data_IF_706494950755
#
_entry.id   IF_706494950755
#
_cell.length_a   1.000
_cell.length_b   1.000
_cell.length_c   1.000
_cell.angle_alpha   90.00
_cell.angle_beta   90.00
_cell.angle_gamma   90.00
#
_symmetry.space_group_name_H-M   'P 1'
#
loop_
_entity.id
_entity.type
_entity.pdbx_description
1 polymer ?
#
# COMPACT_ATOMS: atom_id res chain seq x y z
N UNK A 1 59.08 40.55 -20.89
CA UNK A 1 58.35 39.45 -22.02
C UNK A 1 58.50 38.34 -21.81
N UNK A 2 57.43 37.50 -20.88
CA UNK A 2 57.34 36.51 -20.86
C UNK A 2 55.88 35.79 -21.21
N UNK A 3 55.69 35.06 -22.11
CA UNK A 3 54.02 34.72 -22.44
C UNK A 3 54.21 33.73 -21.87
N UNK A 4 52.73 33.54 -21.37
CA UNK A 4 52.21 32.35 -20.15
C UNK A 4 51.78 30.89 -21.31
N UNK A 5 52.48 29.72 -20.66
CA UNK A 5 52.53 28.73 -21.55
C UNK A 5 50.70 28.15 -21.13
N UNK A 6 50.00 27.82 -21.75
CA UNK A 6 48.46 27.24 -21.57
C UNK A 6 48.45 25.88 -21.96
N UNK A 7 48.62 25.41 -20.99
CA UNK A 7 48.15 23.38 -21.01
C UNK A 7 47.68 23.02 -21.41
N UNK A 8 47.88 22.41 -23.03
CA UNK A 8 47.03 21.63 -23.77
C UNK A 8 46.47 20.49 -23.13
N UNK A 9 45.07 20.45 -22.51
CA UNK A 9 44.99 19.13 -21.76
C UNK A 9 44.53 18.40 -23.33
N UNK A 10 45.23 16.98 -23.03
CA UNK A 10 45.15 16.11 -24.35
C UNK A 10 43.39 15.30 -24.19
N UNK A 11 43.53 15.10 -25.45
CA UNK A 11 41.97 14.74 -26.16
C UNK A 11 41.86 13.64 -25.17
N UNK A 12 43.05 12.60 -25.19
CA UNK A 12 42.53 11.29 -24.30
C UNK A 12 42.14 12.06 -23.05
N UNK A 13 42.46 12.84 -21.63
CA UNK A 13 42.22 13.13 -20.65
C UNK A 13 41.38 13.65 -20.43
N UNK A 14 40.43 14.31 -21.93
CA UNK A 14 38.98 14.77 -21.93
C UNK A 14 38.23 13.72 -22.01
N UNK A 15 38.61 12.67 -22.86
CA UNK A 15 37.71 11.19 -22.74
C UNK A 15 37.31 10.43 -21.82
N UNK A 16 38.54 10.62 -21.21
CA UNK A 16 38.65 9.79 -19.42
C UNK A 16 38.18 10.44 -19.03
N UNK A 17 37.84 11.75 -18.77
CA UNK A 17 36.72 12.53 -18.07
C UNK A 17 35.44 12.91 -18.59
N UNK A 18 34.66 12.46 -19.66
CA UNK A 18 33.74 12.20 -20.03
C UNK A 18 32.89 10.78 -19.96
N UNK A 19 34.18 9.92 -19.58
CA UNK A 19 33.76 8.39 -19.64
C UNK A 19 33.41 8.39 -17.92
N UNK A 20 34.06 8.70 -16.90
CA UNK A 20 33.76 8.60 -15.92
C UNK A 20 32.64 9.99 -15.22
N UNK A 21 32.07 10.90 -16.13
CA UNK A 21 31.15 11.56 -15.72
C UNK A 21 29.67 10.75 -16.28
N UNK A 22 30.05 9.75 -16.99
CA UNK A 22 29.23 9.10 -17.65
C UNK A 22 28.37 7.56 -16.76
N UNK A 23 29.16 7.72 -15.75
CA UNK A 23 29.05 6.34 -14.58
C UNK A 23 28.63 6.55 -13.30
N UNK A 24 27.83 7.69 -13.18
CA UNK A 24 27.25 7.83 -12.15
C UNK A 24 26.11 8.74 -12.04
N UNK A 25 25.06 8.03 -11.44
CA UNK A 25 23.53 8.45 -11.39
C UNK A 25 22.60 7.99 -12.47
N UNK A 26 22.87 6.75 -12.88
CA UNK A 26 21.47 6.38 -12.87
C UNK A 26 20.69 5.27 -10.85
N UNK A 27 20.03 6.86 -10.39
CA UNK A 27 18.95 6.37 -9.80
C UNK A 27 18.18 5.59 -10.29
N UNK A 28 18.55 4.55 -9.67
CA UNK A 28 17.31 3.32 -9.98
C UNK A 28 16.49 3.08 -9.73
N UNK A 29 15.27 4.19 -10.95
CA UNK A 29 14.00 4.21 -9.95
C UNK A 29 13.28 3.03 -9.45
N UNK A 30 12.72 2.90 -8.62
CA UNK A 30 12.10 2.28 -7.33
C UNK A 30 11.05 1.00 -8.53
N UNK A 31 11.41 -0.10 -8.65
CA UNK A 31 10.76 -0.57 -9.45
C UNK A 31 8.77 -0.54 -9.20
N UNK A 32 8.42 -0.89 -9.74
CA UNK A 32 6.94 -0.56 -9.51
C UNK A 32 6.20 -1.92 -9.19
N UNK A 33 5.38 -2.86 -8.01
CA UNK A 33 4.91 -3.53 -7.72
C UNK A 33 3.29 -3.70 -8.64
N UNK A 34 2.49 -2.46 -8.62
CA UNK A 34 1.29 -1.97 -9.34
C UNK A 34 1.47 -0.87 -10.13
N UNK A 35 0.54 -0.64 -11.09
CA UNK A 35 0.61 0.47 -11.92
C UNK A 35 -0.67 0.89 -12.11
N UNK A 36 -1.53 2.09 -11.55
CA UNK A 36 -2.22 2.25 -12.18
C UNK A 36 -2.61 3.48 -13.43
N UNK A 37 -3.43 2.90 -14.27
CA UNK A 37 -2.99 4.23 -15.81
C UNK A 37 -4.66 4.28 -16.21
N UNK A 38 -5.05 5.23 -16.00
CA UNK A 38 -5.74 6.44 -16.21
C UNK A 38 -7.16 5.68 -15.89
N UNK A 39 -7.48 5.35 -14.75
CA UNK A 39 -8.22 4.60 -14.10
C UNK A 39 -9.78 5.83 -13.77
N UNK A 40 -10.63 4.83 -14.48
CA UNK A 40 -12.14 5.49 -14.01
C UNK A 40 -12.97 4.55 -13.37
N UNK A 41 -13.69 5.04 -12.11
CA UNK A 41 -14.64 3.99 -11.68
C UNK A 41 -15.92 4.23 -11.45
N UNK A 42 -16.77 3.70 -11.54
CA UNK A 42 -17.92 3.89 -12.18
C UNK A 42 -19.17 2.72 -10.93
N UNK A 43 -19.54 3.40 -9.79
CA UNK A 43 -20.72 2.74 -8.78
C UNK A 43 -21.80 2.15 -9.38
N UNK A 44 -22.57 3.11 -10.91
CA UNK A 44 -23.44 2.30 -11.58
C UNK A 44 -23.47 3.26 -13.29
N UNK A 45 -23.44 2.00 -13.84
CA UNK A 45 -23.43 2.54 -15.54
C UNK A 45 -24.73 3.91 -15.82
N UNK A 46 -24.17 4.76 -16.79
CA UNK A 46 -24.53 6.23 -16.71
C UNK A 46 -24.18 7.10 -15.51
N UNK A 47 -23.81 6.76 -14.20
CA UNK A 47 -23.10 8.12 -13.56
C UNK A 47 -22.40 8.48 -13.60
N UNK A 48 -21.72 9.24 -12.91
CA UNK A 48 -21.00 10.18 -12.65
C UNK A 48 -19.70 9.26 -12.20
N UNK A 49 -18.81 9.48 -12.63
CA UNK A 49 -17.71 8.49 -11.84
C UNK A 49 -16.82 8.83 -10.72
N UNK A 50 -16.65 7.90 -9.93
CA UNK A 50 -16.18 8.28 -8.65
C UNK A 50 -14.81 8.16 -8.74
N UNK A 51 -14.76 7.69 -9.37
CA UNK A 51 -12.75 8.07 -9.56
C UNK A 51 -12.64 8.47 -11.15
N UNK A 52 -11.52 9.79 -11.67
CA UNK A 52 -11.59 10.26 -12.91
C UNK A 52 -10.18 9.87 -13.47
N UNK A 53 -9.88 9.10 -14.09
CA UNK A 53 -8.50 9.36 -14.83
C UNK A 53 -7.28 9.28 -14.12
N UNK A 54 -7.42 8.58 -12.97
CA UNK A 54 -6.50 8.28 -11.76
C UNK A 54 -5.21 7.64 -12.58
N UNK A 55 -3.90 7.92 -12.77
CA UNK A 55 -2.79 7.24 -12.99
C UNK A 55 -1.68 7.64 -11.57
N UNK A 56 -0.78 6.51 -11.39
CA UNK A 56 -0.11 6.50 -10.37
C UNK A 56 0.90 5.29 -10.02
N UNK A 57 2.14 4.91 -9.91
CA UNK A 57 2.85 4.11 -9.27
C UNK A 57 2.56 3.27 -8.46
N UNK A 58 2.58 2.03 -8.06
CA UNK A 58 3.19 1.71 -6.34
C UNK A 58 4.19 1.10 -6.68
N UNK A 59 4.84 1.46 -5.65
CA UNK A 59 6.88 1.15 -5.56
C UNK A 59 6.65 -0.37 -5.21
N UNK A 60 7.31 -1.14 -5.51
CA UNK A 60 7.86 -2.56 -4.57
C UNK A 60 8.47 -2.54 -3.10
N UNK A 61 8.14 -2.36 -2.13
CA UNK A 61 8.45 -2.86 -1.06
C UNK A 61 8.73 -1.41 -0.23
N UNK A 62 7.60 -0.72 -0.76
CA UNK A 62 7.84 0.66 -0.39
C UNK A 62 5.67 0.49 0.55
N UNK A 63 5.77 2.08 1.30
CA UNK A 63 4.04 2.23 1.72
C UNK A 63 4.02 3.30 1.03
N UNK A 64 2.79 3.30 0.50
CA UNK A 64 2.20 4.71 0.04
C UNK A 64 1.03 4.48 0.52
N UNK A 65 0.95 6.24 1.21
CA UNK A 65 -0.72 6.43 1.30
C UNK A 65 -1.70 7.59 0.51
N UNK A 66 -2.78 7.30 0.81
CA UNK A 66 -3.97 8.03 -0.06
C UNK A 66 -4.10 8.72 1.14
N UNK A 67 -4.13 10.14 0.97
CA UNK A 67 -4.88 10.92 1.79
C UNK A 67 -5.53 12.00 1.25
N UNK A 68 -6.65 12.90 1.64
CA UNK A 68 -7.49 13.64 1.05
C UNK A 68 -9.06 14.01 2.23
N UNK A 69 -9.77 14.71 1.41
CA UNK A 69 -11.20 14.63 2.60
C UNK A 69 -12.02 13.60 2.27
N UNK A 70 -12.76 13.39 2.80
CA UNK A 70 -13.76 12.24 3.29
C UNK A 70 -14.65 12.21 1.92
N UNK A 71 -15.13 10.77 1.24
CA UNK A 71 -15.82 10.96 -0.12
C UNK A 71 -14.90 11.15 -1.55
N UNK A 72 -13.23 11.48 -1.08
CA UNK A 72 -13.01 12.21 -2.52
C UNK A 72 -12.45 10.93 -3.48
N UNK A 73 -12.45 9.47 -2.70
CA UNK A 73 -12.37 8.05 -3.43
C UNK A 73 -11.60 7.00 -3.52
N UNK A 74 -10.70 7.95 -1.76
CA UNK A 74 -9.72 6.97 -1.40
C UNK A 74 -9.81 5.50 -1.39
N UNK A 75 -10.62 4.98 -0.83
CA UNK A 75 -11.43 3.50 -0.56
C UNK A 75 -11.90 2.91 -1.95
N UNK A 76 -12.52 4.02 -2.49
CA UNK A 76 -12.51 3.54 -3.76
C UNK A 76 -11.66 2.82 -4.67
N UNK A 77 -10.58 4.01 -4.89
CA UNK A 77 -8.95 3.42 -5.33
C UNK A 77 -8.54 1.99 -4.95
N UNK A 78 -8.45 2.06 -3.86
CA UNK A 78 -8.19 1.07 -2.58
C UNK A 78 -9.00 -0.26 -3.17
N UNK A 79 -10.14 -0.44 -3.32
CA UNK A 79 -10.71 -0.98 -3.77
C UNK A 79 -11.11 -1.82 -5.04
N UNK A 80 -10.42 -1.10 -6.30
CA UNK A 80 -9.96 -1.60 -7.57
C UNK A 80 -9.05 -2.07 -7.75
N UNK A 81 -7.63 -2.23 -6.84
CA UNK A 81 -6.57 -2.75 -6.78
C UNK A 81 -7.10 -4.32 -6.84
N UNK A 82 -7.64 -4.59 -5.91
CA UNK A 82 -8.06 -6.47 -5.53
C UNK A 82 -9.54 -6.98 -6.22
N UNK A 83 -9.99 -5.92 -6.90
CA UNK A 83 -11.44 -6.26 -7.97
C UNK A 83 -12.62 -6.60 -6.83
N UNK A 84 -12.52 -6.09 -5.50
CA UNK A 84 -13.67 -6.67 -4.51
C UNK A 84 -15.11 -5.94 -5.06
N UNK A 85 -15.15 -5.03 -5.95
CA UNK A 85 -16.15 -4.06 -6.98
C UNK A 85 -16.71 -5.19 -7.75
N UNK A 86 -15.91 -6.23 -8.44
CA UNK A 86 -16.59 -6.94 -8.89
C UNK A 86 -17.96 -8.31 -8.20
N UNK A 87 -17.78 -8.19 -6.64
CA UNK A 87 -18.77 -8.43 -5.78
C UNK A 87 -20.32 -7.63 -5.95
N UNK A 88 -20.50 -6.88 -6.59
CA UNK A 88 -21.69 -5.61 -7.35
C UNK A 88 -21.95 -5.72 -8.72
N UNK A 89 -22.89 -6.21 -9.28
CA UNK A 89 -22.40 -6.36 -10.52
C UNK A 89 -23.10 -4.99 -11.37
N UNK A 90 -23.88 -3.84 -10.80
CA UNK A 90 -23.48 -2.60 -11.18
C UNK A 90 -22.56 -1.66 -11.13
N UNK A 91 -21.34 -2.31 -10.63
CA UNK A 91 -20.05 -1.36 -10.18
C UNK A 91 -19.45 -1.78 -11.76
N UNK A 92 -18.44 -0.99 -12.14
CA UNK A 92 -17.27 -1.17 -13.38
C UNK A 92 -16.39 -0.29 -13.15
N UNK A 93 -14.91 -0.63 -13.77
CA UNK A 93 -13.65 0.07 -14.30
C UNK A 93 -13.53 0.22 -15.30
N UNK A 94 -13.05 1.07 -15.86
CA UNK A 94 -12.13 1.67 -17.24
C UNK A 94 -10.72 2.10 -16.59
N UNK A 95 -10.04 1.87 -18.05
CA UNK A 95 -8.38 2.28 -17.68
C UNK A 95 -7.64 0.75 -17.47
N UNK A 96 -6.58 1.21 -17.01
CA UNK A 96 -5.69 -0.51 -16.76
C UNK A 96 -5.19 -0.17 -14.86
N UNK A 97 -5.25 -1.75 -14.80
CA UNK A 97 -4.67 -1.59 -13.45
C UNK A 97 -3.30 -3.29 -13.62
N UNK A 98 -1.98 -2.56 -13.49
CA UNK A 98 -1.29 -3.52 -13.73
C UNK A 98 -0.60 -3.81 -12.27
N UNK A 99 -0.44 -5.02 -12.10
CA UNK A 99 0.60 -6.04 -11.32
C UNK A 99 1.86 -6.93 -11.59
N UNK A 100 2.79 -6.20 -11.57
CA UNK A 100 4.10 -6.79 -12.21
C UNK A 100 4.03 -6.84 -13.77
N UNK A 101 3.73 -5.52 -14.40
CA UNK A 101 3.34 -5.65 -15.42
C UNK A 101 1.90 -6.19 -16.27
N UNK A 102 1.31 -7.54 -15.73
CA UNK A 102 0.11 -8.19 -15.91
C UNK A 102 -1.40 -7.13 -15.63
N UNK A 103 -1.94 -7.18 -16.37
CA UNK A 103 -3.27 -6.07 -16.05
C UNK A 103 -4.28 -7.27 -15.21
N UNK A 104 -4.86 -6.78 -14.57
CA UNK A 104 -5.56 -7.19 -13.39
C UNK A 104 -7.02 -7.43 -14.12
N UNK A 105 -6.98 -7.19 -14.89
CA UNK A 105 -8.84 -6.79 -15.12
C UNK A 105 -9.45 -7.87 -16.24
N UNK A 106 -8.42 -8.11 -17.39
CA UNK A 106 -9.00 -9.31 -17.98
C UNK A 106 -8.59 -10.66 -17.90
N UNK A 107 -8.94 -11.47 -18.30
CA UNK A 107 -8.28 -13.48 -17.76
C UNK A 107 -7.77 -13.72 -16.61
N UNK A 108 -7.65 -13.18 -15.95
CA UNK A 108 -6.84 -12.86 -13.99
C UNK A 108 -8.55 -13.46 -13.25
N UNK A 109 -7.57 -14.79 -12.88
CA UNK A 109 -8.78 -15.13 -11.90
C UNK A 109 -8.78 -14.42 -10.40
N UNK A 110 -9.43 -14.13 -10.19
CA UNK A 110 -9.97 -13.54 -9.05
C UNK A 110 -9.27 -13.65 -8.05
N UNK A 111 -9.54 -14.95 -7.76
CA UNK A 111 -8.68 -15.82 -6.34
C UNK A 111 -7.23 -15.79 -6.18
N UNK A 112 -6.56 -15.94 -7.61
CA UNK A 112 -5.28 -16.15 -7.49
C UNK A 112 -4.82 -14.13 -7.31
N UNK A 113 -5.65 -13.15 -8.07
CA UNK A 113 -5.22 -11.83 -7.70
C UNK A 113 -5.57 -11.50 -6.19
N UNK A 114 -6.28 -12.54 -5.54
CA UNK A 114 -6.76 -12.07 -4.16
C UNK A 114 -5.98 -12.69 -3.31
N UNK A 115 -5.08 -13.48 -3.77
CA UNK A 115 -3.67 -14.41 -2.86
C UNK A 115 -2.89 -13.27 -2.82
N UNK A 116 -2.39 -12.80 -4.10
CA UNK A 116 -1.49 -11.78 -4.08
C UNK A 116 -1.83 -10.40 -3.44
N UNK A 117 -2.92 -9.83 -3.89
CA UNK A 117 -3.48 -8.63 -3.33
C UNK A 117 -4.49 -8.94 -2.06
N UNK A 118 -3.83 -8.89 -0.78
CA UNK A 118 -4.57 -8.97 0.26
C UNK A 118 -5.35 -7.81 0.31
N UNK A 119 -5.99 -7.82 1.28
CA UNK A 119 -6.95 -6.07 2.03
C UNK A 119 -7.07 -6.59 3.63
N UNK A 120 -6.79 -5.37 4.37
CA UNK A 120 -6.86 -5.15 6.04
C UNK A 120 -8.30 -3.91 5.83
N UNK A 121 -9.85 -4.47 6.19
CA UNK A 121 -10.45 -3.09 6.13
C UNK A 121 -10.42 -2.16 7.45
N UNK A 122 -11.07 -1.40 7.07
CA UNK A 122 -11.32 -0.23 8.50
C UNK A 122 -11.63 -0.92 9.58
N UNK A 123 -12.65 -1.22 9.48
CA UNK A 123 -13.21 -2.45 10.83
C UNK A 123 -12.72 -3.56 10.68
N UNK A 124 -12.49 -3.85 11.88
CA UNK A 124 -11.93 -5.54 12.17
C UNK A 124 -12.84 -6.12 11.92
N UNK A 125 -12.71 -7.49 11.12
CA UNK A 125 -13.71 -8.34 10.99
C UNK A 125 -12.82 -9.70 10.58
N UNK A 126 -12.63 -10.08 12.08
CA UNK A 126 -12.21 -11.38 12.32
C UNK A 126 -13.82 -12.52 11.86
N UNK A 127 -13.31 -13.63 11.20
CA UNK A 127 -14.08 -14.80 11.42
C UNK A 127 -15.23 -15.71 12.32
N UNK A 128 -16.45 -15.35 12.41
CA UNK A 128 -17.33 -15.43 13.81
C UNK A 128 -16.41 -17.14 13.73
N UNK A 129 -15.20 -17.57 14.61
CA UNK A 129 -14.28 -18.78 14.44
C UNK A 129 -13.22 -18.48 15.47
N UNK A 130 -12.68 -19.55 15.53
CA UNK A 130 -11.29 -19.29 16.75
C UNK A 130 -10.61 -19.09 15.93
N UNK A 131 -9.25 -18.53 16.87
CA UNK A 131 -8.42 -17.18 16.11
C UNK A 131 -7.15 -17.83 15.73
N UNK A 132 -7.14 -19.50 15.66
CA UNK A 132 -6.10 -20.25 14.86
C UNK A 132 -7.19 -20.83 13.76
N UNK A 133 -8.34 -20.59 13.19
CA UNK A 133 -9.04 -21.08 12.39
C UNK A 133 -9.07 -19.68 11.41
N UNK A 134 -9.23 -18.47 11.88
CA UNK A 134 -9.10 -17.11 11.56
C UNK A 134 -8.06 -17.47 10.55
N UNK A 135 -6.77 -17.32 11.10
CA UNK A 135 -5.58 -17.78 10.76
C UNK A 135 -5.36 -18.87 9.51
N UNK A 136 -5.76 -20.08 9.67
CA UNK A 136 -5.80 -21.21 8.83
C UNK A 136 -7.29 -21.51 7.75
N UNK A 137 -7.97 -20.59 8.08
CA UNK A 137 -8.55 -20.25 6.98
C UNK A 137 -8.20 -20.37 5.46
N UNK A 138 -7.91 -19.05 5.07
CA UNK A 138 -6.69 -19.45 3.80
C UNK A 138 -5.78 -20.32 3.19
N UNK A 139 -5.16 -20.44 4.54
CA UNK A 139 -3.77 -21.37 4.01
C UNK A 139 -4.63 -22.85 3.92
N UNK A 140 -5.43 -23.74 4.31
CA UNK A 140 -6.48 -24.40 3.89
C UNK A 140 -6.76 -24.39 2.35
N UNK A 141 -7.35 -23.21 1.93
CA UNK A 141 -8.02 -23.07 0.39
C UNK A 141 -6.52 -23.10 -0.24
N UNK A 142 -5.51 -23.09 0.15
CA UNK A 142 -4.55 -23.14 -1.01
C UNK A 142 -4.28 -24.13 -1.22
N UNK A 143 -4.42 -25.39 0.26
CA UNK A 143 -3.85 -26.91 0.00
C UNK A 143 -2.89 -26.53 0.98
N UNK A 144 -2.48 -26.03 1.94
CA UNK A 144 -1.22 -26.26 2.47
C UNK A 144 -1.54 -27.57 3.86
N UNK A 145 -0.20 -28.04 3.48
CA UNK A 145 -0.85 -29.23 4.74
C UNK A 145 -0.70 -28.74 6.20
N UNK A 146 -1.24 -29.59 7.50
CA UNK A 146 -1.11 -29.27 8.67
C UNK A 146 0.50 -28.97 9.13
N UNK A 147 1.32 -29.50 8.90
CA UNK A 147 2.15 -29.01 9.56
C UNK A 147 3.14 -27.47 9.01
N UNK A 148 2.66 -26.91 7.63
CA UNK A 148 3.07 -26.02 6.82
C UNK A 148 1.92 -25.11 7.98
N UNK A 149 0.68 -25.24 7.82
CA UNK A 149 0.10 -24.47 8.31
C UNK A 149 0.14 -23.94 9.62
N UNK A 150 0.35 -24.68 10.66
CA UNK A 150 0.82 -24.70 12.05
C UNK A 150 2.03 -23.72 11.68
N UNK A 151 2.92 -23.72 11.45
CA UNK A 151 4.16 -23.02 11.28
C UNK A 151 4.12 -21.68 10.48
N UNK A 152 3.50 -21.19 9.72
CA UNK A 152 3.19 -19.89 8.83
C UNK A 152 2.26 -19.45 9.87
N UNK A 153 1.24 -20.09 10.39
CA UNK A 153 -0.10 -19.07 11.82
C UNK A 153 1.07 -18.70 13.02
N UNK A 154 1.94 -19.43 13.39
CA UNK A 154 2.74 -19.05 14.42
C UNK A 154 3.45 -17.35 13.68
N UNK A 155 4.06 -18.08 12.86
CA UNK A 155 5.30 -16.84 11.97
C UNK A 155 4.11 -16.02 11.79
N UNK A 156 2.96 -15.73 11.23
CA UNK A 156 2.60 -14.62 11.00
C UNK A 156 1.59 -13.87 12.13
N UNK A 157 1.27 -14.37 13.47
CA UNK A 157 1.18 -13.83 14.43
C UNK A 157 2.40 -13.52 15.58
N UNK A 158 3.45 -13.88 14.96
CA UNK A 158 4.36 -13.36 16.09
C UNK A 158 4.97 -11.91 15.13
N UNK A 159 4.52 -11.94 13.76
CA UNK A 159 5.22 -10.82 12.97
C UNK A 159 4.23 -9.88 13.03
N UNK A 160 2.89 -10.29 13.79
CA UNK A 160 1.79 -9.24 14.16
C UNK A 160 1.99 -8.80 15.63
N UNK A 161 2.87 -9.35 16.02
CA UNK A 161 3.27 -8.84 17.49
C UNK A 161 1.61 -9.28 18.25
N UNK A 162 1.10 -10.36 17.65
CA UNK A 162 0.19 -10.88 18.60
C UNK A 162 0.36 -12.48 19.04
N UNK A 163 1.68 -12.80 19.23
CA UNK A 163 1.60 -14.50 19.36
C UNK A 163 1.64 -14.34 20.68
N UNK A 164 2.72 -13.80 21.46
CA UNK A 164 2.75 -13.67 22.84
C UNK A 164 1.33 -13.39 23.96
N UNK A 165 0.74 -12.65 23.14
CA UNK A 165 -0.85 -12.39 24.04
C UNK A 165 -1.95 -13.56 23.26
N UNK A 166 -2.01 -14.24 22.51
CA UNK A 166 -2.74 -15.72 21.80
C UNK A 166 -2.50 -17.21 21.95
N UNK A 167 -1.08 -16.59 22.55
CA UNK A 167 -0.11 -18.83 21.94
C UNK A 167 -1.33 -19.61 22.61
N UNK A 168 -1.61 -19.29 23.97
CA UNK A 168 -2.19 -20.06 25.01
C UNK A 168 -3.44 -20.24 24.81
N UNK A 169 -4.22 -19.25 24.40
CA UNK A 169 -5.59 -19.61 23.83
C UNK A 169 -6.33 -19.49 21.76
N UNK A 170 -5.26 -20.25 21.25
CA UNK A 170 -5.75 -20.08 19.56
C UNK A 170 -7.36 -21.16 19.41
N UNK A 171 -7.89 -21.60 20.01
CA UNK A 171 -8.54 -22.19 19.95
C UNK A 171 -10.12 -21.41 20.34
N UNK A 172 -9.66 -20.11 21.24
CA UNK A 172 -11.02 -18.94 21.71
C UNK A 172 -11.62 -18.67 20.67
N UNK A 173 -12.15 -17.89 21.05
CA UNK A 173 -13.25 -17.05 19.60
C UNK A 173 -12.57 -15.77 19.22
N UNK A 174 -11.96 -15.72 18.05
CA UNK A 174 -11.46 -14.31 17.56
C UNK A 174 -12.18 -12.71 18.34
N UNK A 175 -13.41 -13.17 18.34
CA UNK A 175 -14.75 -12.22 18.72
C UNK A 175 -14.22 -11.34 20.04
N UNK A 176 -13.60 -12.00 21.09
CA UNK A 176 -13.40 -11.85 22.12
C UNK A 176 -12.17 -11.41 22.79
N UNK A 177 -11.19 -10.75 21.23
CA UNK A 177 -10.43 -10.43 21.44
C UNK A 177 -10.55 -8.61 21.25
N UNK A 178 -9.41 -7.82 22.05
CA UNK A 178 -9.87 -6.06 21.85
C UNK A 178 -9.61 -5.61 20.62
N UNK A 179 -10.14 -4.59 19.97
CA UNK A 179 -10.23 -3.85 18.83
C UNK A 179 -8.65 -3.86 18.18
N UNK A 180 -7.89 -3.83 18.72
CA UNK A 180 -6.47 -3.43 18.69
C UNK A 180 -6.07 -5.13 17.85
N UNK A 181 -6.28 -5.80 19.12
CA UNK A 181 -6.17 -7.31 18.86
C UNK A 181 -6.51 -8.20 17.84
N UNK A 182 -7.55 -7.68 17.69
CA UNK A 182 -8.40 -7.77 16.08
C UNK A 182 -8.28 -7.21 14.76
N UNK A 183 -7.73 -6.19 15.37
CA UNK A 183 -7.00 -5.55 14.02
C UNK A 183 -5.65 -6.79 13.51
N UNK A 184 -4.72 -6.62 14.61
CA UNK A 184 -3.63 -7.33 14.31
C UNK A 184 -3.91 -8.86 13.72
N UNK A 185 -4.33 -9.14 13.96
CA UNK A 185 -5.12 -10.95 13.62
C UNK A 185 -5.41 -10.88 12.42
N UNK A 186 -6.50 -9.14 12.05
CA UNK A 186 -7.04 -9.18 10.75
C UNK A 186 -5.48 -9.16 9.39
N UNK A 187 -4.68 -8.59 10.08
CA UNK A 187 -3.31 -8.20 9.45
C UNK A 187 -2.52 -9.46 9.46
N UNK A 188 -2.19 -10.04 10.47
CA UNK A 188 -1.82 -11.73 10.83
C UNK A 188 -2.59 -12.58 9.82
N UNK A 189 -3.93 -12.58 9.41
CA UNK A 189 -4.64 -13.34 8.52
C UNK A 189 -4.24 -13.12 7.29
N UNK A 190 -3.66 -12.03 6.62
CA UNK A 190 -3.63 -11.27 5.46
C UNK A 190 -1.79 -11.49 5.08
N UNK A 191 -1.20 -11.48 6.37
CA UNK A 191 0.42 -11.86 6.01
C UNK A 191 0.73 -13.15 5.88
N UNK A 192 -0.04 -14.14 6.79
CA UNK A 192 0.13 -15.38 6.34
C UNK A 192 -0.20 -16.25 5.07
N UNK A 193 -1.06 -15.63 4.05
CA UNK A 193 -0.55 -15.75 2.73
C UNK A 193 0.44 -15.43 2.03
N UNK A 194 1.47 -14.39 2.39
CA UNK A 194 2.14 -14.11 1.90
C UNK A 194 1.95 -13.24 0.38
N UNK A 195 1.14 -12.23 0.65
CA UNK A 195 0.48 -11.32 -0.79
C UNK A 195 1.84 -10.71 -1.67
N UNK A 196 2.21 -10.05 -2.01
CA UNK A 196 2.59 -9.23 -3.03
C UNK A 196 2.61 -8.12 -2.45
N UNK A 197 1.23 -7.32 -2.20
CA UNK A 197 0.63 -6.06 -2.27
C UNK A 197 -0.25 -6.56 -0.91
N UNK A 198 -0.74 -5.27 0.38
CA UNK A 198 -1.41 -5.48 1.28
C UNK A 198 -2.49 -3.79 1.35
N UNK A 199 -3.06 -3.83 1.17
CA UNK A 199 -4.13 -2.71 1.06
C UNK A 199 -5.11 -2.41 2.11
N UNK A 200 -4.40 -1.17 2.92
CA UNK A 200 -5.37 -1.27 4.27
C UNK A 200 -6.08 -0.17 4.28
N UNK A 201 -7.44 -0.22 4.59
CA UNK A 201 -8.80 1.18 4.56
C UNK A 201 -8.66 1.66 5.80
N UNK A 202 -7.92 2.68 5.92
CA UNK A 202 -7.80 3.24 7.66
C UNK A 202 -7.67 2.30 8.56
N UNK A 203 -6.70 1.31 8.53
CA UNK A 203 -6.80 0.40 10.10
C UNK A 203 -6.39 0.90 11.27
N UNK A 204 -6.34 1.91 11.38
CA UNK A 204 -6.29 2.40 12.64
C UNK A 204 -7.08 3.57 13.27
N UNK A 205 -8.53 3.89 12.75
CA UNK A 205 -9.12 4.81 12.80
C UNK A 205 -10.03 4.30 13.85
N UNK A 206 -10.39 3.36 14.27
CA UNK A 206 -11.42 2.75 16.15
C UNK A 206 -10.57 2.33 16.80
N UNK A 207 -9.24 2.39 16.67
CA UNK A 207 -8.14 2.65 17.59
C UNK A 207 -7.88 3.76 18.87
N UNK A 208 -7.66 3.02 19.90
CA UNK A 208 -6.87 4.01 20.65
C UNK A 208 -5.19 4.54 20.59
N UNK A 209 -4.83 5.33 20.71
CA UNK A 209 -3.43 5.89 20.51
C UNK A 209 -2.23 4.61 20.66
N UNK A 210 -2.82 3.79 21.83
CA UNK A 210 -1.26 2.47 21.76
C UNK A 210 -1.66 1.77 20.93
N UNK A 211 -2.81 1.03 20.63
CA UNK A 211 -2.82 0.30 19.62
C UNK A 211 -2.66 1.20 18.15
N UNK A 212 -3.08 2.44 17.93
CA UNK A 212 -2.52 2.81 17.15
C UNK A 212 -0.70 2.82 16.32
N UNK A 213 -0.20 3.01 17.84
CA UNK A 213 1.22 3.13 17.43
C UNK A 213 1.69 1.64 17.18
N UNK A 214 1.12 0.34 18.19
CA UNK A 214 1.54 -0.66 17.33
C UNK A 214 0.97 -0.92 16.17
N UNK A 215 0.21 -0.52 15.37
CA UNK A 215 0.00 -0.83 14.13
C UNK A 215 0.88 -0.22 13.11
N UNK A 216 1.34 1.05 13.66
CA UNK A 216 2.40 2.23 12.67
C UNK A 216 4.02 1.14 12.60
N UNK A 217 4.27 0.92 14.32
CA UNK A 217 5.10 0.03 13.96
C UNK A 217 4.95 -1.08 13.03
N UNK A 218 4.36 -2.23 13.21
CA UNK A 218 4.13 -3.42 12.62
C UNK A 218 4.17 -2.91 11.13
N UNK A 219 3.34 -1.86 10.25
CA UNK A 219 3.36 -1.34 9.00
C UNK A 219 4.87 -1.41 8.42
N UNK A 220 5.63 -0.10 9.59
CA UNK A 220 7.27 -0.13 8.99
C UNK A 220 8.02 -1.23 9.02
N UNK A 221 7.73 -1.78 9.72
CA UNK A 221 8.34 -3.87 10.10
C UNK A 221 7.99 -4.21 9.16
N UNK A 222 6.58 -4.30 8.26
CA UNK A 222 6.61 -5.48 7.19
C UNK A 222 6.66 -4.51 5.94
N UNK A 223 6.86 -3.27 5.45
CA UNK A 223 7.30 -2.84 4.38
C UNK A 223 8.63 -3.60 3.65
N UNK A 224 9.39 -4.26 4.32
CA UNK A 224 10.50 -4.47 3.91
C UNK A 224 10.25 -5.96 3.03
N UNK A 225 9.52 -6.79 3.47
CA UNK A 225 9.00 -7.85 2.76
C UNK A 225 7.73 -7.60 1.97
N UNK A 226 6.77 -6.83 1.93
CA UNK A 226 5.63 -6.24 1.32
C UNK A 226 5.43 -4.87 0.34
N UNK A 227 5.03 -4.99 -0.17
CA UNK A 227 4.56 -3.56 -0.81
C UNK A 227 2.80 -2.64 0.03
N UNK A 228 2.86 -2.07 0.25
CA UNK A 228 2.03 -1.56 1.14
C UNK A 228 0.93 -0.33 0.64
N UNK A 229 -0.25 -0.26 0.69
CA UNK A 229 -1.10 0.85 0.41
C UNK A 229 -2.00 1.25 1.21
N UNK A 230 -1.75 2.43 1.82
CA UNK A 230 -2.79 2.68 3.44
C UNK A 230 -3.67 3.71 2.72
N UNK A 231 -4.74 4.01 2.70
CA UNK A 231 -5.86 5.14 3.02
C UNK A 231 -5.55 5.48 4.63
N UNK A 232 -5.65 6.61 4.45
CA UNK A 232 -5.61 7.40 6.17
C UNK A 232 -6.18 8.96 6.24
N UNK A 233 -6.86 9.40 6.95
CA UNK A 233 -7.36 10.69 7.03
C UNK A 233 -6.25 11.84 7.75
N UNK A 234 -4.98 10.99 8.75
CA UNK A 234 -4.15 11.13 9.46
C UNK A 234 -3.11 11.78 8.89
N UNK A 235 -3.18 12.49 8.56
CA UNK A 235 -1.41 13.04 7.82
C UNK A 235 -0.48 12.76 8.49
N UNK A 236 -0.68 13.26 10.01
CA UNK A 236 1.17 12.42 10.69
C UNK A 236 1.14 11.59 10.67
N UNK A 237 -0.04 10.49 10.44
CA UNK A 237 0.24 8.91 10.07
C UNK A 237 0.88 8.77 8.72
N UNK A 238 0.59 9.28 7.88
CA UNK A 238 1.09 9.08 6.63
C UNK A 238 2.50 9.68 6.44
N UNK A 239 2.79 11.04 7.46
CA UNK A 239 4.06 11.48 7.69
C UNK A 239 5.39 10.52 8.31
N UNK A 240 4.76 9.72 9.19
CA UNK A 240 5.54 8.68 10.17
C UNK A 240 5.56 7.36 9.17
N UNK A 241 4.77 6.91 8.49
CA UNK A 241 5.05 5.24 8.07
C UNK A 241 5.35 5.68 6.42
N UNK A 242 4.79 6.31 5.75
CA UNK A 242 4.92 6.15 4.35
C UNK A 242 6.24 6.75 3.40
N UNK A 243 6.60 5.93 2.87
CA UNK A 243 7.96 6.56 1.59
C UNK A 243 6.73 7.29 0.60
N UNK A 244 5.99 7.46 0.10
CA UNK A 244 5.56 8.07 -0.82
C UNK A 244 3.47 8.11 -0.04
N UNK A 245 3.28 9.28 -1.07
CA UNK A 245 1.78 9.92 -0.78
C UNK A 245 1.12 10.68 -1.93
N UNK A 246 0.04 9.60 -2.11
CA UNK A 246 -0.79 10.58 -3.00
C UNK A 246 -1.93 11.63 -2.78
N UNK A 247 -2.68 12.70 -2.79
CA UNK A 247 -3.24 13.30 -2.48
C UNK A 247 -4.75 13.34 -3.55
N UNK A 248 -5.65 12.90 -2.77
CA UNK A 248 -6.78 12.27 -3.63
C UNK A 248 -8.19 13.83 -3.14
N UNK A 249 -8.27 14.24 -4.36
CA UNK A 249 -9.72 15.21 -4.08
C UNK A 249 -11.09 15.24 -5.25
N UNK A 250 -11.95 14.81 -4.82
CA UNK A 250 -13.30 14.47 -6.06
C UNK A 250 -13.05 13.78 -7.19
N UNK A 251 -12.14 12.45 -6.67
CA UNK A 251 -12.24 11.77 -7.33
C UNK A 251 -10.90 11.75 -8.76
N UNK A 252 -10.23 12.62 -8.19
CA UNK A 252 -9.02 12.87 -8.88
C UNK A 252 -7.96 12.61 -8.15
N UNK A 253 -6.31 12.14 -8.95
CA UNK A 253 -5.15 12.21 -7.98
C UNK A 253 -4.66 13.79 -8.51
N UNK A 254 -4.70 14.17 -7.35
CA UNK A 254 -4.14 16.15 -7.47
C UNK A 254 -2.52 15.79 -7.33
N UNK A 255 -1.75 15.44 -6.53
CA UNK A 255 -0.62 14.85 -6.46
C UNK A 255 0.42 13.55 -5.90
N UNK A 256 1.62 13.33 -6.34
CA UNK A 256 1.46 12.20 -5.81
C UNK A 256 3.04 12.75 -5.96
N UNK A 257 4.20 11.99 -5.13
CA UNK A 257 5.54 11.84 -4.53
C UNK A 257 5.97 11.21 -3.45
N UNK A 258 7.23 12.07 -3.23
CA UNK A 258 8.13 11.40 -2.01
C UNK A 258 7.13 12.12 -0.55
N UNK A 259 7.01 10.87 0.54
CA UNK A 259 6.02 11.57 1.31
C UNK A 259 6.25 12.91 2.03
N UNK A 260 8.04 12.89 2.16
CA UNK A 260 8.51 14.43 2.90
C UNK A 260 7.88 15.88 1.98
N UNK A 261 8.59 15.19 0.50
CA UNK A 261 8.63 16.42 -0.20
C UNK A 261 7.40 16.53 -0.29
N UNK A 262 6.05 16.26 -0.90
CA UNK A 262 4.94 16.57 -0.87
C UNK A 262 4.20 17.06 0.43
N UNK A 263 4.62 17.24 1.61
CA UNK A 263 4.27 17.80 3.31
C UNK A 263 5.17 18.81 2.92
N UNK A 264 6.07 18.95 3.24
CA UNK A 264 7.13 20.07 3.05
C UNK A 264 7.10 20.90 2.38
N UNK A 265 6.88 20.62 0.85
CA UNK A 265 6.77 21.39 -0.61
C UNK A 265 6.03 20.86 -1.91
N UNK A 266 4.86 21.35 -1.27
CA UNK A 266 3.55 20.46 -2.54
C UNK A 266 3.44 21.42 -3.41
N UNK A 267 3.65 20.78 -4.45
CA UNK A 267 3.86 21.85 -5.81
C UNK A 267 2.33 21.99 -6.25
N UNK A 268 1.46 21.52 -5.79
CA UNK A 268 -0.13 22.03 -6.39
C UNK A 268 -0.92 22.86 -5.02
N UNK A 269 -1.47 23.83 -5.16
CA UNK A 269 -2.74 24.74 -4.32
C UNK A 269 -2.90 24.12 -3.68
N UNK A 270 -3.93 23.04 -4.07
CA UNK A 270 -4.82 22.35 -4.07
C UNK A 270 -4.13 21.28 -2.61
N UNK A 271 -3.20 20.68 -2.51
CA UNK A 271 -2.36 19.75 -1.60
C UNK A 271 -1.97 20.81 -0.67
N UNK A 272 -1.36 21.85 -0.56
CA UNK A 272 -1.22 23.39 0.41
C UNK A 272 -1.70 23.52 1.33
N UNK A 273 -3.63 24.08 0.47
CA UNK A 273 -4.55 23.96 1.57
C UNK A 273 -4.48 22.92 2.12
N UNK A 274 -4.65 21.95 1.55
CA UNK A 274 -5.25 20.87 2.86
C UNK A 274 -4.23 20.40 3.62
N UNK A 275 -3.03 20.61 3.42
CA UNK A 275 -2.43 19.96 4.40
C UNK A 275 -2.10 21.06 5.83
N UNK A 276 -2.37 22.57 4.87
CA UNK A 276 -1.98 23.51 6.14
C UNK A 276 -3.59 23.65 6.72
N UNK A 277 -4.96 23.18 6.47
CA UNK A 277 -5.94 22.91 7.08
C UNK A 277 -6.44 24.07 6.79
N UNK A 278 -6.60 24.98 5.43
CA UNK A 278 -7.36 26.16 4.95
C UNK A 278 -8.07 25.59 3.71
N UNK A 279 -8.43 24.18 3.83
CA UNK A 279 -8.96 23.28 3.16
C UNK A 279 -10.73 23.23 3.49
N UNK A 280 -11.71 24.45 2.99
CA UNK A 280 -13.08 24.43 3.63
C UNK A 280 -13.98 24.69 2.26
#
# INVERSE_FOLDING_TARGET
MNISAAEVISESEMTTMTMNLASNDEVAHPKHRMEIQNLSFYYKKGTKPALKNVSMPIYKNRVTSLIGPSGCGKSTLLRTMNRIYDLYSSQYAEGEILLDGKTIFSKTDVNDLRSKVGMVFQKPTPFPMSIYDNMAFGLKLQGKSKAEIKQKVESALKRAHLWEEVKDKLNADANGLSGGQQQRLCIARTIALEPEVILMDEPTSALDPIATAAIETLITELRDKFTIVIVTHNMQQAVRISDYTGFMYLGQLEEFGVTEQLFENPTRDKTRQYISGDFG
#
